data_IF_060724153412
#
_entry.id   IF_060724153412
#
_cell.length_a   1.000
_cell.length_b   1.000
_cell.length_c   1.000
_cell.angle_alpha   90.00
_cell.angle_beta   90.00
_cell.angle_gamma   90.00
#
_symmetry.space_group_name_H-M   'P 1'
#
loop_
_entity.id
_entity.type
_entity.pdbx_description
1 polymer ?
#
# COMPACT_ATOMS: atom_id res chain seq x y z
N UNK A 1 61.93 0.08 -72.85
CA UNK A 1 62.61 -1.06 -74.04
C UNK A 1 61.13 -1.92 -73.69
N UNK A 2 60.24 -2.10 -74.54
CA UNK A 2 60.14 -3.19 -75.48
C UNK A 2 59.02 -4.33 -74.25
N UNK A 3 57.82 -4.59 -74.15
CA UNK A 3 56.79 -4.60 -75.46
C UNK A 3 55.30 -5.43 -74.78
N UNK A 4 53.93 -4.89 -75.22
CA UNK A 4 52.81 -5.28 -76.31
C UNK A 4 52.62 -6.89 -75.72
N UNK A 5 51.22 -6.88 -75.03
CA UNK A 5 50.42 -6.98 -75.19
C UNK A 5 49.54 -8.86 -75.66
N UNK A 6 48.78 -8.88 -75.23
CA UNK A 6 47.20 -9.08 -76.50
C UNK A 6 46.36 -10.49 -75.29
N UNK A 7 45.34 -10.13 -74.88
CA UNK A 7 43.96 -10.11 -75.35
C UNK A 7 43.43 -11.58 -75.65
N UNK A 8 42.24 -11.51 -74.60
CA UNK A 8 40.87 -12.49 -75.09
C UNK A 8 41.27 -13.97 -74.08
N UNK A 9 39.65 -14.00 -73.36
CA UNK A 9 38.32 -13.78 -73.77
C UNK A 9 38.01 -13.87 -72.44
N UNK A 10 36.39 -13.30 -72.51
CA UNK A 10 35.46 -13.77 -72.06
C UNK A 10 34.98 -14.70 -71.36
N UNK A 11 34.18 -15.16 -69.58
CA UNK A 11 33.10 -15.68 -69.50
C UNK A 11 32.72 -15.13 -68.82
N UNK A 12 31.65 -14.50 -68.61
CA UNK A 12 30.41 -13.90 -67.29
C UNK A 12 30.12 -15.41 -66.86
N UNK A 13 30.45 -15.45 -65.51
CA UNK A 13 29.93 -16.48 -64.37
C UNK A 13 28.88 -15.49 -63.40
N UNK A 14 27.75 -15.32 -63.36
CA UNK A 14 27.16 -14.65 -62.19
C UNK A 14 27.44 -15.08 -60.81
N UNK A 15 27.95 -15.76 -60.13
CA UNK A 15 27.92 -15.95 -58.88
C UNK A 15 27.09 -15.46 -57.93
N UNK A 16 25.97 -15.27 -57.66
CA UNK A 16 25.19 -14.85 -56.63
C UNK A 16 25.85 -15.14 -55.60
N UNK A 17 26.38 -14.28 -55.19
CA UNK A 17 26.65 -14.81 -53.74
C UNK A 17 25.93 -14.73 -52.65
N UNK A 18 24.85 -15.60 -52.40
CA UNK A 18 23.76 -15.89 -51.41
C UNK A 18 25.06 -15.84 -50.13
N UNK A 19 24.50 -14.06 -49.87
CA UNK A 19 24.87 -13.77 -48.19
C UNK A 19 23.83 -14.54 -47.48
N UNK A 20 24.46 -15.47 -46.58
CA UNK A 20 23.56 -16.09 -45.66
C UNK A 20 23.27 -14.72 -44.73
N UNK A 21 21.59 -14.83 -45.06
CA UNK A 21 20.97 -14.24 -44.05
C UNK A 21 21.43 -14.54 -42.56
N UNK A 22 22.28 -14.50 -41.89
CA UNK A 22 22.35 -13.89 -40.37
C UNK A 22 20.86 -13.73 -39.54
N UNK A 23 20.12 -14.75 -39.72
CA UNK A 23 19.24 -14.50 -38.36
C UNK A 23 19.91 -14.56 -37.09
N UNK A 24 20.09 -12.88 -37.01
CA UNK A 24 20.10 -12.31 -35.93
C UNK A 24 19.47 -13.13 -35.15
N UNK A 25 19.52 -14.04 -34.18
CA UNK A 25 18.88 -14.82 -32.81
C UNK A 25 18.61 -13.01 -31.91
N UNK A 26 17.28 -12.59 -32.24
CA UNK A 26 16.57 -11.98 -31.66
C UNK A 26 16.66 -12.51 -30.32
N UNK A 27 17.41 -11.79 -29.23
CA UNK A 27 17.56 -12.66 -27.94
C UNK A 27 16.18 -12.12 -27.40
N UNK A 28 15.77 -13.16 -26.53
CA UNK A 28 14.69 -12.67 -25.61
C UNK A 28 14.59 -11.08 -24.98
N UNK A 29 13.29 -10.54 -25.27
CA UNK A 29 13.07 -9.45 -24.62
C UNK A 29 13.07 -9.91 -23.15
N UNK A 30 13.92 -8.84 -22.18
CA UNK A 30 14.05 -9.13 -20.86
C UNK A 30 13.32 -7.99 -20.07
N UNK A 31 12.34 -8.94 -19.25
CA UNK A 31 11.85 -7.86 -18.53
C UNK A 31 11.81 -8.03 -16.68
N UNK A 32 12.28 -7.22 -16.15
CA UNK A 32 12.50 -6.87 -15.38
C UNK A 32 12.08 -6.63 -14.02
N UNK A 33 10.83 -7.88 -13.05
CA UNK A 33 10.31 -7.76 -12.37
C UNK A 33 10.60 -7.48 -10.93
N UNK A 34 10.38 -6.84 -10.13
CA UNK A 34 10.84 -6.43 -8.90
C UNK A 34 9.23 -6.44 -7.85
N UNK A 35 9.16 -7.31 -6.67
CA UNK A 35 8.48 -7.36 -5.98
C UNK A 35 8.57 -7.60 -4.43
N UNK A 36 7.51 -6.71 -3.75
CA UNK A 36 7.69 -7.14 -2.22
C UNK A 36 7.85 -8.60 -2.26
N UNK A 37 8.50 -8.84 -0.95
CA UNK A 37 8.58 -10.40 -0.56
C UNK A 37 7.30 -10.62 0.89
N UNK A 38 6.15 -10.99 -0.08
CA UNK A 38 5.54 -11.43 1.08
C UNK A 38 4.99 -12.80 0.92
N UNK A 39 5.64 -13.55 2.01
CA UNK A 39 4.97 -15.11 2.08
C UNK A 39 3.89 -15.89 1.42
N UNK A 40 4.38 -16.68 0.91
CA UNK A 40 3.52 -17.80 0.21
C UNK A 40 2.90 -17.15 -1.44
N UNK A 41 3.89 -15.78 -1.81
CA UNK A 41 3.52 -15.31 -3.07
C UNK A 41 4.24 -15.83 -3.93
N UNK A 42 5.33 -16.75 -3.75
CA UNK A 42 6.26 -17.00 -4.90
C UNK A 42 5.77 -17.97 -6.22
N UNK A 43 4.81 -18.99 -5.37
CA UNK A 43 4.80 -19.92 -6.30
C UNK A 43 3.17 -19.25 -7.41
N UNK A 44 2.67 -18.48 -6.71
CA UNK A 44 1.64 -17.60 -7.53
C UNK A 44 2.43 -16.85 -8.83
N UNK A 45 3.49 -16.17 -8.22
CA UNK A 45 4.08 -15.00 -9.34
C UNK A 45 4.52 -16.22 -10.35
N UNK A 46 5.21 -17.18 -9.71
CA UNK A 46 5.91 -18.50 -10.84
C UNK A 46 4.50 -19.13 -11.82
N UNK A 47 3.50 -19.10 -11.49
CA UNK A 47 2.92 -19.81 -12.39
C UNK A 47 1.88 -18.62 -13.58
N UNK A 48 2.04 -17.30 -13.11
CA UNK A 48 1.56 -15.71 -13.42
C UNK A 48 2.25 -15.53 -14.73
N UNK A 49 4.16 -16.06 -14.39
CA UNK A 49 5.40 -15.34 -15.47
C UNK A 49 5.32 -17.09 -16.13
N UNK A 50 4.81 -18.16 -15.98
CA UNK A 50 4.57 -18.76 -16.70
C UNK A 50 4.03 -19.04 -17.42
N UNK A 51 2.34 -18.80 -17.56
CA UNK A 51 1.47 -18.16 -18.20
C UNK A 51 2.09 -17.31 -19.32
N UNK A 52 2.19 -15.80 -18.84
CA UNK A 52 2.78 -15.29 -19.94
C UNK A 52 3.61 -15.64 -20.80
N UNK A 53 4.60 -15.86 -20.06
CA UNK A 53 5.86 -16.75 -21.49
C UNK A 53 5.32 -17.66 -21.99
N UNK A 54 3.94 -18.23 -21.91
CA UNK A 54 3.21 -19.19 -22.96
C UNK A 54 3.04 -18.50 -24.41
N UNK A 55 2.46 -17.65 -23.87
CA UNK A 55 1.90 -16.65 -25.28
C UNK A 55 3.01 -15.44 -25.80
N UNK A 56 3.80 -15.06 -24.91
CA UNK A 56 4.98 -14.47 -25.35
C UNK A 56 6.42 -15.24 -24.95
N UNK A 57 6.56 -16.32 -26.05
CA UNK A 57 7.83 -17.19 -26.06
C UNK A 57 8.98 -16.40 -26.58
N UNK A 58 9.53 -15.27 -26.72
CA UNK A 58 9.93 -14.45 -27.08
C UNK A 58 10.35 -13.30 -26.01
N UNK A 59 9.58 -13.65 -24.66
CA UNK A 59 9.71 -12.63 -23.79
C UNK A 59 10.81 -14.08 -22.28
N UNK A 60 11.30 -13.26 -21.46
CA UNK A 60 12.06 -13.66 -20.21
C UNK A 60 11.50 -12.48 -19.02
N UNK A 61 10.56 -12.87 -18.23
CA UNK A 61 10.52 -12.31 -17.19
C UNK A 61 11.85 -12.66 -16.14
N UNK A 62 12.77 -11.74 -15.79
CA UNK A 62 13.67 -11.49 -14.47
C UNK A 62 12.82 -11.64 -13.14
N UNK A 63 12.15 -12.50 -12.42
CA UNK A 63 11.87 -11.46 -11.19
C UNK A 63 12.78 -11.82 -10.09
N UNK A 64 12.34 -10.92 -9.15
CA UNK A 64 13.25 -10.14 -8.12
C UNK A 64 12.48 -10.32 -7.04
N UNK A 65 12.17 -10.60 -5.84
CA UNK A 65 11.56 -10.22 -4.43
C UNK A 65 12.70 -9.79 -3.29
N UNK A 66 12.06 -8.91 -2.60
CA UNK A 66 12.66 -7.74 -1.27
C UNK A 66 11.78 -7.74 -0.72
N UNK A 67 12.46 -7.79 0.48
CA UNK A 67 11.95 -7.51 2.27
C UNK A 67 10.74 -5.97 1.64
N UNK A 68 9.94 -5.58 2.54
CA UNK A 68 9.25 -4.43 2.53
C UNK A 68 9.98 -3.19 2.65
N UNK A 69 11.16 -3.60 4.10
CA UNK A 69 11.89 -2.43 4.56
C UNK A 69 13.14 -1.99 3.92
N UNK A 70 13.57 -3.34 2.62
CA UNK A 70 14.98 -2.98 1.37
C UNK A 70 13.98 -2.42 0.34
N UNK A 71 12.99 -2.97 -0.13
CA UNK A 71 12.76 -2.63 -1.67
C UNK A 71 12.75 -1.28 -2.20
N UNK A 72 12.00 -0.40 -1.21
CA UNK A 72 12.48 1.53 -1.62
C UNK A 72 14.37 1.60 -1.69
N UNK A 73 14.77 1.08 -0.97
CA UNK A 73 16.33 1.50 -1.10
C UNK A 73 17.31 0.85 -2.22
N UNK A 74 16.75 -0.35 -2.37
CA UNK A 74 17.13 -1.04 -3.84
C UNK A 74 16.56 -0.74 -5.07
N UNK A 75 15.34 -0.48 -4.60
CA UNK A 75 14.74 0.25 -6.18
C UNK A 75 15.70 1.79 -6.21
N UNK A 76 15.72 2.64 -5.38
CA UNK A 76 16.34 3.75 -5.27
C UNK A 76 18.01 3.51 -6.20
N UNK A 77 18.47 2.89 -5.52
CA UNK A 77 20.20 2.39 -6.39
C UNK A 77 19.82 1.94 -7.27
N UNK A 78 18.75 1.18 -8.03
CA UNK A 78 18.56 0.76 -9.46
C UNK A 78 18.44 2.28 -10.31
N UNK A 79 17.38 2.78 -9.71
CA UNK A 79 17.70 3.88 -10.54
C UNK A 79 18.49 4.81 -11.16
N UNK A 80 19.23 5.08 -9.91
CA UNK A 80 20.67 5.95 -9.97
C UNK A 80 21.24 5.18 -10.76
N UNK A 81 22.02 3.95 -10.69
CA UNK A 81 22.24 2.94 -11.97
C UNK A 81 21.88 2.63 -13.50
N UNK A 82 20.81 3.49 -13.78
CA UNK A 82 19.78 3.20 -15.05
C UNK A 82 19.68 1.12 -15.16
N UNK A 83 19.30 0.36 -13.96
CA UNK A 83 19.57 -0.39 -14.09
C UNK A 83 18.09 -0.81 -13.13
N UNK A 84 17.53 0.07 -13.56
CA UNK A 84 16.08 -0.20 -12.70
C UNK A 84 15.21 -1.35 -13.05
N UNK A 85 14.71 -2.13 -12.25
CA UNK A 85 13.56 -3.14 -12.88
C UNK A 85 12.45 -2.83 -13.39
N UNK A 86 12.25 -3.30 -14.90
CA UNK A 86 11.31 -2.84 -16.00
C UNK A 86 9.72 -2.54 -15.45
N UNK A 87 9.45 -3.62 -14.47
CA UNK A 87 8.04 -4.04 -13.39
C UNK A 87 8.51 -3.71 -11.78
N UNK A 88 7.63 -2.26 -10.86
CA UNK A 88 7.77 -2.48 -9.73
C UNK A 88 6.71 -3.10 -8.64
N UNK A 89 6.47 -3.21 -8.13
CA UNK A 89 5.18 -3.63 -7.05
C UNK A 89 5.73 -2.52 -5.84
N UNK A 90 5.27 -1.21 -5.79
CA UNK A 90 5.18 -0.18 -5.00
C UNK A 90 3.75 0.14 -3.61
N UNK A 91 4.37 0.21 -2.59
CA UNK A 91 3.15 0.04 -1.20
C UNK A 91 3.10 1.89 -1.16
N UNK A 92 1.95 2.57 -0.30
CA UNK A 92 1.76 3.45 0.33
C UNK A 92 1.76 4.68 -0.30
N UNK A 93 2.44 5.51 0.00
CA UNK A 93 2.92 6.83 -0.33
C UNK A 93 4.06 7.20 -0.93
N UNK A 94 5.25 5.91 -1.22
CA UNK A 94 6.72 6.06 -1.65
C UNK A 94 6.13 6.17 -2.98
N UNK A 95 5.68 5.85 -4.04
CA UNK A 95 5.71 5.63 -5.38
C UNK A 95 5.48 6.50 -6.21
N UNK A 96 5.06 8.07 -5.10
CA UNK A 96 4.61 9.70 -5.16
C UNK A 96 5.85 10.06 -5.42
N UNK A 97 6.98 10.00 -5.21
CA UNK A 97 8.37 10.32 -5.16
C UNK A 97 8.90 9.58 -6.29
N UNK A 98 8.89 8.65 -6.81
CA UNK A 98 9.10 8.47 -8.23
C UNK A 98 8.25 8.70 -9.46
N UNK A 99 7.09 9.05 -8.96
CA UNK A 99 6.16 9.44 -9.99
C UNK A 99 6.56 11.20 -10.35
N UNK A 100 6.90 11.87 -9.12
CA UNK A 100 7.34 13.12 -9.17
C UNK A 100 8.73 13.31 -9.92
N UNK A 101 9.05 12.25 -9.33
CA UNK A 101 11.31 12.82 -10.01
C UNK A 101 11.08 11.62 -11.52
N UNK A 102 9.61 11.86 -11.81
CA UNK A 102 9.67 10.82 -13.70
C UNK A 102 10.70 9.51 -13.48
N UNK A 103 10.49 9.14 -12.68
CA UNK A 103 10.81 7.71 -12.66
C UNK A 103 10.25 6.25 -13.06
N UNK A 104 8.16 6.76 -12.59
CA UNK A 104 7.45 5.68 -13.36
C UNK A 104 7.03 5.96 -14.65
N UNK A 105 6.47 5.39 -15.57
CA UNK A 105 5.72 6.07 -16.80
C UNK A 105 4.73 6.23 -16.37
N UNK A 106 3.80 6.89 -17.03
CA UNK A 106 2.17 7.05 -16.65
C UNK A 106 1.63 6.31 -17.31
N UNK A 107 0.55 5.83 -16.99
CA UNK A 107 -0.21 4.80 -17.35
C UNK A 107 -1.57 5.30 -17.97
N UNK A 108 -2.07 6.12 -17.94
CA UNK A 108 -3.58 7.38 -18.03
C UNK A 108 -3.28 6.61 -19.76
N UNK A 109 -2.47 6.99 -20.72
CA UNK A 109 -2.68 6.38 -21.98
C UNK A 109 -2.83 5.24 -22.59
N UNK A 110 -2.79 4.35 -21.81
CA UNK A 110 -2.42 3.05 -22.07
C UNK A 110 -4.19 2.31 -21.43
N UNK A 111 -3.79 3.19 -20.29
CA UNK A 111 -6.18 3.25 -19.84
C UNK A 111 -7.18 3.76 -20.55
N UNK A 112 -6.79 5.03 -21.12
CA UNK A 112 -7.34 5.27 -22.50
C UNK A 112 -7.42 4.83 -23.67
N UNK A 113 -6.86 4.07 -23.98
CA UNK A 113 -6.87 3.02 -25.59
C UNK A 113 -7.24 2.01 -25.18
N UNK A 114 -7.43 1.50 -23.47
CA UNK A 114 -7.89 -0.36 -23.03
C UNK A 114 -8.76 0.34 -22.37
N UNK A 115 -9.90 0.99 -22.49
CA UNK A 115 -11.15 1.98 -21.24
C UNK A 115 -11.86 0.46 -20.08
N UNK A 116 -11.45 -0.64 -21.10
CA UNK A 116 -12.38 -1.86 -20.31
C UNK A 116 -11.20 -2.45 -18.96
N UNK A 117 -10.19 -2.18 -19.02
CA UNK A 117 -8.73 -2.19 -17.77
C UNK A 117 -9.09 -1.11 -16.81
N UNK A 118 -9.62 0.04 -17.03
CA UNK A 118 -9.78 0.46 -15.75
C UNK A 118 -11.23 0.47 -15.04
N UNK A 119 -11.88 -0.52 -15.94
CA UNK A 119 -13.51 -1.02 -15.45
C UNK A 119 -13.24 -2.71 -14.41
N UNK A 120 -12.51 -2.48 -14.45
CA UNK A 120 -12.33 -4.13 -13.99
C UNK A 120 -11.88 -3.77 -11.96
N UNK A 121 -11.18 -2.12 -11.66
CA UNK A 121 -11.28 -1.72 -10.75
C UNK A 121 -12.66 -1.28 -9.91
N UNK A 122 -12.36 -1.26 -8.41
CA UNK A 122 -13.64 -0.27 -7.98
C UNK A 122 -12.42 1.35 -8.10
N UNK A 123 -13.47 2.32 -8.40
CA UNK A 123 -12.85 3.68 -8.67
C UNK A 123 -12.17 4.12 -7.80
N UNK A 124 -12.32 4.02 -6.50
CA UNK A 124 -11.90 4.80 -5.63
C UNK A 124 -10.10 4.15 -5.23
N UNK A 125 -10.36 3.12 -5.31
CA UNK A 125 -8.72 2.37 -5.14
C UNK A 125 -8.12 2.65 -6.15
N UNK A 126 -8.66 2.58 -7.66
CA UNK A 126 -7.76 3.27 -8.72
C UNK A 126 -7.25 4.17 -8.65
N UNK A 127 -8.04 5.29 -8.20
CA UNK A 127 -7.39 7.02 -7.86
C UNK A 127 -6.48 6.98 -6.44
N UNK A 128 -6.50 5.93 -6.23
CA UNK A 128 -5.47 6.12 -5.23
C UNK A 128 -3.65 6.46 -5.89
N UNK A 129 -4.15 5.84 -6.92
CA UNK A 129 -2.77 5.83 -7.99
C UNK A 129 -2.61 7.18 -8.95
N UNK A 130 -3.39 7.96 -8.26
CA UNK A 130 -3.17 9.19 -9.49
C UNK A 130 -1.99 10.13 -8.40
N UNK A 131 -1.42 11.13 -9.37
CA UNK A 131 -0.40 12.25 -8.69
C UNK A 131 -0.86 13.17 -9.95
N UNK A 132 -0.78 14.19 -10.30
CA UNK A 132 -1.27 15.34 -11.14
C UNK A 132 -2.10 14.98 -12.26
N UNK A 133 -3.01 14.38 -11.98
CA UNK A 133 -3.84 14.16 -12.48
C UNK A 133 -3.35 12.58 -13.91
N UNK A 134 -2.48 12.12 -13.36
CA UNK A 134 -1.81 10.72 -14.06
C UNK A 134 -2.15 9.48 -13.76
N UNK A 135 -2.37 8.30 -14.09
CA UNK A 135 -2.44 7.55 -13.18
C UNK A 135 -0.90 6.32 -12.85
N UNK A 136 -0.04 6.15 -12.22
CA UNK A 136 0.47 5.20 -12.49
C UNK A 136 1.37 3.64 -12.40
N UNK A 137 -0.11 3.29 -11.34
CA UNK A 137 -0.27 1.77 -11.07
C UNK A 137 -1.35 1.33 -11.12
N UNK A 138 -1.32 0.43 -11.58
CA UNK A 138 -2.59 -0.76 -11.23
C UNK A 138 -2.56 -1.11 -9.80
N UNK A 139 -3.89 -1.61 -9.39
CA UNK A 139 -3.93 -1.99 -8.00
C UNK A 139 -3.80 -3.58 -8.24
N UNK A 140 -2.88 -4.04 -7.17
CA UNK A 140 -2.78 -5.44 -6.85
C UNK A 140 -3.16 -6.21 -5.68
N UNK A 141 -3.27 -5.27 -4.70
CA UNK A 141 -3.57 -5.88 -3.93
C UNK A 141 -4.44 -4.59 -2.88
N UNK A 142 -5.45 -4.40 -2.30
CA UNK A 142 -6.12 -3.52 -1.45
C UNK A 142 -6.23 -3.53 0.20
N UNK A 143 -6.30 -2.97 1.08
CA UNK A 143 -6.55 -2.90 2.37
C UNK A 143 -6.50 -1.61 2.96
N UNK A 144 -7.44 -1.42 3.96
CA UNK A 144 -7.39 -0.23 4.75
C UNK A 144 -7.20 -0.31 6.27
N UNK A 145 -7.28 0.54 7.17
CA UNK A 145 -7.30 0.50 8.55
C UNK A 145 -9.17 0.14 9.03
N UNK A 146 -9.02 -0.88 9.94
CA UNK A 146 -10.30 -1.31 10.61
C UNK A 146 -10.34 -1.12 12.17
N UNK A 147 -11.55 -1.01 13.05
CA UNK A 147 -11.30 -1.26 14.05
C UNK A 147 -11.77 -2.82 14.85
N UNK A 148 -11.25 -3.41 14.82
CA UNK A 148 -11.39 -4.89 15.94
C UNK A 148 -12.00 -4.10 17.08
N UNK A 149 -12.90 -5.02 17.67
CA UNK A 149 -13.06 -4.77 19.05
C UNK A 149 -13.52 -5.94 19.77
N UNK A 150 -13.29 -6.00 20.93
CA UNK A 150 -13.58 -7.58 21.60
C UNK A 150 -15.31 -7.19 22.73
N UNK A 151 -16.16 -8.65 21.56
CA UNK A 151 -17.40 -8.36 22.35
C UNK A 151 -17.83 -8.65 23.89
N UNK A 152 -16.63 -9.37 23.92
CA UNK A 152 -16.76 -9.88 25.85
C UNK A 152 -16.15 -9.30 26.58
N UNK A 153 -15.37 -7.94 26.12
CA UNK A 153 -15.23 -6.87 26.91
C UNK A 153 -15.93 -5.49 26.99
N UNK A 154 -16.58 -5.61 25.74
CA UNK A 154 -17.98 -5.03 25.65
C UNK A 154 -18.88 -5.21 26.55
N UNK A 155 -19.40 -6.69 26.97
CA UNK A 155 -20.35 -6.92 27.24
C UNK A 155 -19.95 -6.68 28.72
N UNK A 156 -18.77 -6.70 29.17
CA UNK A 156 -18.31 -6.88 30.68
C UNK A 156 -18.35 -5.23 31.14
N UNK A 157 -18.47 -4.28 30.18
CA UNK A 157 -18.03 -3.07 31.16
C UNK A 157 -19.43 -2.41 29.84
N UNK A 158 -20.63 -2.86 29.61
CA UNK A 158 -21.75 -2.53 29.67
C UNK A 158 -22.01 -1.81 28.43
N UNK A 159 -21.31 -2.24 27.32
CA UNK A 159 -21.27 -1.62 25.90
C UNK A 159 -21.85 -2.31 24.52
N UNK A 160 -23.06 -1.85 24.34
CA UNK A 160 -23.92 -2.09 23.45
C UNK A 160 -23.64 -2.14 22.00
N UNK A 161 -22.52 -1.36 21.46
CA UNK A 161 -22.36 -1.07 20.33
C UNK A 161 -21.21 -0.48 20.16
N UNK A 162 -20.24 -0.96 18.89
CA UNK A 162 -18.76 0.46 18.83
C UNK A 162 -19.40 1.60 19.05
N UNK A 163 -17.96 2.67 19.16
CA UNK A 163 -17.75 3.85 19.73
C UNK A 163 -18.69 4.82 18.66
N UNK A 164 -19.06 6.11 18.44
CA UNK A 164 -19.54 6.92 16.96
C UNK A 164 -18.93 7.87 16.91
N UNK A 165 -17.81 8.20 17.66
CA UNK A 165 -17.22 9.63 18.32
C UNK A 165 -15.87 9.30 18.81
N UNK A 166 -15.11 10.24 18.62
CA UNK A 166 -13.89 10.39 19.15
C UNK A 166 -13.99 10.24 20.83
N UNK A 167 -14.60 11.02 21.45
CA UNK A 167 -14.81 10.76 22.85
C UNK A 167 -15.83 9.15 23.25
N UNK A 168 -16.40 9.16 22.35
CA UNK A 168 -16.79 7.50 22.68
C UNK A 168 -15.58 6.74 23.10
N UNK A 169 -15.21 6.41 21.92
CA UNK A 169 -13.97 5.81 21.48
C UNK A 169 -12.91 5.91 22.70
N UNK A 170 -12.65 7.15 23.63
CA UNK A 170 -11.36 7.11 24.74
C UNK A 170 -12.66 6.96 25.78
N UNK A 171 -14.19 6.92 25.90
CA UNK A 171 -14.72 6.25 26.97
C UNK A 171 -14.89 5.24 26.87
N UNK A 172 -15.48 4.30 25.84
CA UNK A 172 -15.26 3.19 25.60
C UNK A 172 -13.85 1.95 26.28
N UNK A 173 -12.98 2.75 25.91
CA UNK A 173 -11.36 2.74 26.26
C UNK A 173 -11.14 2.76 27.82
N UNK A 174 -11.88 3.51 27.98
CA UNK A 174 -11.50 3.63 29.83
C UNK A 174 -12.15 2.93 30.89
N UNK A 175 -13.62 2.65 30.56
CA UNK A 175 -14.50 1.45 30.82
C UNK A 175 -13.86 -0.01 30.84
N UNK A 176 -13.17 -0.56 29.72
CA UNK A 176 -12.51 -1.53 29.39
C UNK A 176 -11.17 -1.55 30.21
N UNK A 177 -10.70 -0.92 29.71
CA UNK A 177 -9.51 -0.72 30.73
C UNK A 177 -9.58 -1.18 32.63
N UNK A 178 -8.93 -2.64 32.79
CA UNK A 178 -9.20 -2.88 34.16
C UNK A 178 -7.87 -3.95 33.85
N UNK A 179 -7.12 -3.70 35.05
CA UNK A 179 -5.94 -4.68 35.57
C UNK A 179 -5.00 -4.33 34.47
N UNK A 180 -4.71 -5.82 33.59
CA UNK A 180 -3.75 -5.41 33.07
C UNK A 180 -3.98 -5.56 31.02
N UNK A 181 -5.51 -5.33 31.26
CA UNK A 181 -6.38 -4.94 29.54
C UNK A 181 -6.55 -3.73 29.80
N UNK A 182 -6.41 -3.65 28.83
CA UNK A 182 -6.37 -2.02 27.63
C UNK A 182 -7.47 -1.67 26.56
N UNK A 183 -8.05 -0.63 27.02
CA UNK A 183 -9.18 -0.79 26.29
C UNK A 183 -8.82 -0.43 24.40
N UNK A 184 -7.94 0.21 24.25
CA UNK A 184 -7.59 0.55 23.04
C UNK A 184 -5.94 0.66 22.57
N UNK A 185 -5.97 -0.49 21.27
CA UNK A 185 -4.52 0.04 21.04
C UNK A 185 -4.47 0.18 19.60
N UNK A 186 -3.74 0.96 19.14
CA UNK A 186 -3.40 0.94 17.68
C UNK A 186 -1.84 0.30 17.15
N UNK A 187 -1.38 0.41 15.78
CA UNK A 187 -0.37 0.36 15.25
C UNK A 187 0.53 1.48 15.78
N UNK A 188 1.56 1.63 15.77
CA UNK A 188 2.25 2.75 15.95
C UNK A 188 3.35 2.72 14.80
N UNK A 189 2.01 3.28 13.63
CA UNK A 189 2.83 4.37 12.45
C UNK A 189 2.10 5.45 12.15
N UNK A 190 2.86 6.40 11.69
CA UNK A 190 2.38 8.04 12.18
C UNK A 190 1.11 7.91 10.75
N UNK A 191 1.10 7.51 10.24
CA UNK A 191 0.32 7.57 8.89
C UNK A 191 -1.16 6.02 9.88
N UNK A 192 -0.85 5.49 10.58
CA UNK A 192 -2.39 5.07 11.58
C UNK A 192 -3.24 6.37 12.19
N UNK A 193 -2.53 7.31 13.00
CA UNK A 193 -2.97 8.47 13.69
C UNK A 193 -4.12 9.33 13.31
N UNK A 194 -3.34 9.29 11.92
CA UNK A 194 -4.20 10.89 11.21
C UNK A 194 -5.66 9.87 11.28
N UNK A 195 -6.54 9.31 10.79
CA UNK A 195 -7.55 9.22 11.21
C UNK A 195 -8.43 9.77 12.77
N UNK A 196 -7.21 9.28 13.50
CA UNK A 196 -7.91 9.85 15.08
C UNK A 196 -7.52 11.86 14.41
N UNK A 197 -7.39 12.08 14.21
CA UNK A 197 -7.35 13.88 13.97
C UNK A 197 -8.03 14.05 12.99
N UNK A 198 -8.30 13.23 11.54
CA UNK A 198 -8.85 13.76 10.32
C UNK A 198 -11.14 13.62 11.40
N UNK A 199 -11.34 12.50 11.66
CA UNK A 199 -12.56 12.29 12.13
C UNK A 199 -12.60 13.80 13.53
N UNK A 200 -11.75 14.61 13.87
CA UNK A 200 -11.65 15.74 14.79
C UNK A 200 -11.94 16.49 13.70
N UNK A 201 -11.81 16.82 12.85
CA UNK A 201 -12.05 17.80 11.74
C UNK A 201 -10.42 18.70 11.37
N UNK A 202 -9.23 17.80 12.11
CA UNK A 202 -8.21 18.34 11.83
C UNK A 202 -7.58 17.74 10.45
N UNK A 203 -7.45 19.04 9.48
CA UNK A 203 -6.31 18.95 8.41
C UNK A 203 -4.68 18.66 8.48
N UNK A 204 -3.97 17.89 7.32
CA UNK A 204 -2.25 17.75 7.12
C UNK A 204 -1.86 18.88 6.85
N UNK A 205 -3.12 19.69 5.59
CA UNK A 205 -2.04 20.71 4.77
C UNK A 205 -3.30 21.65 4.37
N UNK A 206 -3.21 22.67 3.87
CA UNK A 206 -4.32 23.68 3.46
C UNK A 206 -4.47 22.93 1.71
N UNK A 207 -5.66 23.60 1.67
CA UNK A 207 -5.91 22.95 0.09
C UNK A 207 -4.99 22.80 -0.68
N UNK A 208 -4.62 24.23 -0.75
CA UNK A 208 -3.11 24.27 -2.08
C UNK A 208 -2.09 23.57 -1.73
N UNK A 209 -1.85 22.63 -0.99
CA UNK A 209 -0.87 21.57 -0.24
C UNK A 209 0.62 22.94 0.28
N UNK A 210 0.47 24.16 0.52
CA UNK A 210 1.24 24.80 0.43
C UNK A 210 2.04 24.89 1.88
N UNK A 211 1.11 24.51 3.01
CA UNK A 211 1.12 24.92 4.02
C UNK A 211 0.69 24.06 5.11
N UNK A 212 1.55 23.93 6.29
CA UNK A 212 0.59 22.71 7.37
C UNK A 212 -0.62 23.23 8.21
N UNK A 213 -1.75 22.64 8.27
CA UNK A 213 -2.76 22.77 8.61
C UNK A 213 -2.85 22.58 9.85
N UNK A 214 -2.41 21.61 10.33
CA UNK A 214 -2.69 20.44 11.80
C UNK A 214 -2.58 20.82 13.15
N UNK A 215 -1.89 22.61 13.19
CA UNK A 215 -1.44 22.99 14.38
C UNK A 215 -2.90 23.94 14.57
N UNK A 216 -4.07 23.57 15.05
CA UNK A 216 -5.39 23.70 15.58
C UNK A 216 -5.46 23.75 16.83
N UNK A 217 -5.91 24.27 17.52
CA UNK A 217 -7.17 23.58 19.16
C UNK A 217 -7.44 22.52 19.13
N UNK A 218 -7.63 22.21 17.99
CA UNK A 218 -8.94 20.88 18.05
C UNK A 218 -7.62 19.52 17.75
N UNK A 219 -6.58 19.75 17.15
CA UNK A 219 -5.77 18.84 17.09
C UNK A 219 -4.83 18.85 18.77
N UNK A 220 -4.46 20.32 19.05
CA UNK A 220 -4.03 20.24 20.76
C UNK A 220 -4.87 19.52 21.51
N UNK A 221 -6.15 19.92 21.44
CA UNK A 221 -7.05 18.81 22.04
C UNK A 221 -7.21 16.99 21.79
N UNK A 222 -7.22 16.90 20.95
CA UNK A 222 -6.93 15.46 20.49
C UNK A 222 -5.38 15.00 21.27
N UNK A 223 -4.53 15.56 20.54
CA UNK A 223 -3.28 14.92 21.55
C UNK A 223 -3.00 14.86 23.29
N UNK A 224 -3.70 16.09 23.46
CA UNK A 224 -3.93 16.23 25.10
C UNK A 224 -4.73 14.66 25.56
N UNK A 225 -6.37 14.86 24.67
CA UNK A 225 -7.17 13.62 25.49
C UNK A 225 -6.44 12.17 25.13
N UNK A 226 -5.44 11.99 23.88
CA UNK A 226 -4.54 10.74 23.87
C UNK A 226 -3.75 10.47 24.92
N UNK A 227 -2.62 11.86 25.46
CA UNK A 227 -2.18 11.71 26.24
C UNK A 227 -2.40 11.43 27.68
N UNK A 228 -3.97 11.83 27.77
CA UNK A 228 -4.49 11.73 29.25
C UNK A 228 -4.88 9.66 29.56
N UNK A 229 -5.58 9.46 28.12
CA UNK A 229 -5.87 8.42 27.84
C UNK A 229 -4.69 7.20 28.03
N UNK A 230 -3.50 7.72 27.69
CA UNK A 230 -2.50 6.88 27.51
C UNK A 230 -2.09 6.70 29.08
N UNK A 231 -1.82 7.68 29.76
CA UNK A 231 -1.15 7.79 31.15
C UNK A 231 -2.05 7.18 31.94
N UNK A 232 -3.54 7.54 31.97
CA UNK A 232 -4.34 6.93 32.55
C UNK A 232 -4.80 5.18 31.98
N UNK A 233 -3.75 4.48 31.44
CA UNK A 233 -4.20 3.04 31.22
C UNK A 233 -5.38 2.85 29.77
N UNK A 234 -6.35 3.71 29.56
CA UNK A 234 -6.87 3.04 28.81
C UNK A 234 -6.40 2.86 27.13
N UNK A 235 -5.28 3.73 26.76
CA UNK A 235 -4.84 3.27 25.49
C UNK A 235 -3.65 2.90 26.14
N UNK A 236 -3.32 1.69 25.41
CA UNK A 236 -2.30 0.76 25.32
C UNK A 236 -0.95 1.24 24.88
N UNK A 237 0.14 1.50 26.12
CA UNK A 237 1.25 2.32 25.48
C UNK A 237 2.42 1.56 24.67
N UNK A 238 2.18 0.37 24.00
CA UNK A 238 2.36 -0.29 23.12
C UNK A 238 2.01 0.42 21.06
N UNK A 239 1.36 1.17 21.52
CA UNK A 239 0.66 2.06 20.38
C UNK A 239 1.45 3.04 20.05
N UNK A 240 2.23 3.33 20.72
CA UNK A 240 3.39 4.83 20.70
C UNK A 240 5.36 3.70 20.49
N UNK A 241 4.95 2.13 20.40
CA UNK A 241 6.39 2.08 20.28
C UNK A 241 7.13 1.82 19.23
N UNK A 242 6.63 1.66 17.58
CA UNK A 242 6.95 1.32 16.48
C UNK A 242 6.82 -0.06 16.07
N UNK A 243 6.15 -0.95 16.82
CA UNK A 243 6.53 -2.17 16.42
C UNK A 243 5.38 -3.16 15.96
N UNK A 244 5.29 -4.07 15.06
CA UNK A 244 4.37 -4.82 13.93
C UNK A 244 3.78 -5.91 15.16
N UNK A 245 4.74 -6.49 15.49
CA UNK A 245 4.44 -7.74 16.25
C UNK A 245 3.69 -7.84 17.51
N UNK A 246 4.57 -6.91 18.47
CA UNK A 246 3.47 -6.45 19.63
C UNK A 246 2.29 -6.03 19.70
N UNK A 247 2.30 -5.66 19.20
CA UNK A 247 0.25 -4.88 18.95
C UNK A 247 -0.48 -5.72 18.53
N UNK A 248 -0.21 -6.77 17.44
CA UNK A 248 -1.22 -7.97 17.24
C UNK A 248 -0.93 -9.25 18.43
N UNK A 249 -0.17 -9.32 18.99
CA UNK A 249 0.04 -10.19 19.67
C UNK A 249 -0.98 -10.00 20.72
N UNK A 250 -0.86 -8.34 21.70
CA UNK A 250 -1.50 -8.06 21.91
C UNK A 250 -2.88 -8.03 22.32
N UNK A 251 -3.51 -7.72 20.98
CA UNK A 251 -4.95 -8.28 20.76
C UNK A 251 -5.25 -9.64 20.56
N UNK A 252 -4.57 -10.45 19.85
CA UNK A 252 -4.62 -11.83 20.19
C UNK A 252 -4.66 -12.46 21.17
N UNK A 253 -3.76 -11.96 22.72
CA UNK A 253 -4.02 -12.42 23.82
C UNK A 253 -4.85 -11.66 24.53
N UNK A 254 -5.85 -11.45 24.34
CA UNK A 254 -7.46 -11.00 25.06
C UNK A 254 -6.94 -10.17 25.97
N UNK A 255 -5.65 -9.12 25.62
CA UNK A 255 -5.78 -8.14 26.76
C UNK A 255 -5.63 -6.28 26.41
N UNK A 256 -6.69 -6.80 24.84
CA UNK A 256 -7.36 -5.68 24.30
C UNK A 256 -8.68 -5.21 23.77
N UNK A 257 -9.25 -4.29 24.64
CA UNK A 257 -10.62 -4.21 24.11
C UNK A 257 -11.15 -4.01 22.70
N UNK A 258 -10.35 -3.00 22.02
CA UNK A 258 -10.09 -2.45 20.66
C UNK A 258 -9.19 -2.36 19.95
N UNK A 259 -9.06 -2.66 18.86
CA UNK A 259 -7.79 -2.56 18.09
C UNK A 259 -7.73 -2.07 16.78
N UNK A 260 -7.00 -1.01 16.12
CA UNK A 260 -7.36 0.05 15.21
C UNK A 260 -6.09 -0.70 14.39
N UNK A 261 -6.10 -1.31 13.32
CA UNK A 261 -5.01 -2.24 12.13
C UNK A 261 -5.63 -2.26 11.21
N UNK A 262 -4.86 -2.53 9.82
CA UNK A 262 -5.14 -3.10 8.98
C UNK A 262 -6.01 -4.30 8.86
N UNK A 263 -7.46 -4.45 7.69
CA UNK A 263 -7.71 -5.62 7.69
C UNK A 263 -6.91 -7.00 7.01
N UNK A 264 -6.19 -6.51 7.02
CA UNK A 264 -5.03 -8.18 6.99
C UNK A 264 -4.66 -8.76 8.24
N UNK A 265 -5.08 -7.58 9.22
CA UNK A 265 -4.40 -7.92 10.87
C UNK A 265 -5.39 -9.72 10.91
N UNK A 266 -6.50 -9.36 10.76
CA UNK A 266 -7.59 -10.47 11.19
C UNK A 266 -7.29 -11.72 10.52
N UNK A 267 -6.22 -12.34 9.84
CA UNK A 267 -6.24 -13.49 9.41
C UNK A 267 -4.56 -13.94 10.74
N UNK A 268 -3.81 -12.92 11.00
CA UNK A 268 -2.60 -13.03 11.76
C UNK A 268 -3.54 -13.15 13.42
N UNK A 269 -3.78 -12.47 13.30
CA UNK A 269 -4.43 -12.26 14.86
C UNK A 269 -5.92 -13.53 15.23
N UNK A 270 -6.11 -13.88 14.39
CA UNK A 270 -7.68 -15.23 14.04
C UNK A 270 -6.59 -16.84 14.37
N UNK A 271 -5.28 -16.60 13.56
CA UNK A 271 -4.14 -17.52 14.18
C UNK A 271 -3.58 -17.59 15.46
N UNK A 272 -3.42 -16.87 15.84
CA UNK A 272 -2.92 -16.68 17.31
C UNK A 272 -4.13 -16.64 18.29
N UNK A 273 -5.16 -15.84 18.14
CA UNK A 273 -5.72 -15.76 19.30
C UNK A 273 -6.72 -16.50 19.45
N UNK A 274 -7.00 -17.54 20.39
CA UNK A 274 -7.97 -18.86 20.75
C UNK A 274 -9.39 -18.28 20.87
N UNK A 275 -9.97 -16.88 21.23
CA UNK A 275 -10.92 -16.21 21.80
C UNK A 275 -11.66 -15.53 20.22
N UNK A 276 -10.71 -15.60 19.30
CA UNK A 276 -11.43 -15.22 18.04
C UNK A 276 -12.24 -15.72 17.11
N UNK A 277 -13.26 -15.70 17.01
CA UNK A 277 -14.72 -16.41 16.42
C UNK A 277 -15.98 -15.01 16.71
N UNK A 278 -16.84 -15.47 15.57
CA UNK A 278 -18.04 -14.44 15.65
C UNK A 278 -18.64 -14.32 16.59
N UNK A 279 -18.89 -15.07 17.33
CA UNK A 279 -19.27 -14.03 18.71
C UNK A 279 -18.55 -12.99 19.74
N UNK A 280 -17.21 -13.42 19.76
CA UNK A 280 -16.17 -13.12 20.38
C UNK A 280 -15.61 -11.12 19.91
N UNK A 281 -15.67 -11.39 18.36
CA UNK A 281 -14.64 -10.71 17.25
C UNK A 281 -15.75 -9.75 16.65
N UNK A 282 -15.53 -8.36 16.55
CA UNK A 282 -16.41 -7.77 15.83
C UNK A 282 -15.00 -6.94 15.05
N UNK A 283 -15.41 -6.35 13.88
CA UNK A 283 -15.04 -5.62 12.87
C UNK A 283 -15.68 -4.18 12.62
N UNK A 284 -15.35 -3.12 12.50
CA UNK A 284 -15.90 -1.96 12.36
C UNK A 284 -15.21 -0.95 11.25
N UNK A 285 -15.54 0.19 11.20
CA UNK A 285 -14.32 1.34 11.15
C UNK A 285 -14.16 2.27 12.34
N UNK A 286 -13.37 2.63 12.36
CA UNK A 286 -13.24 4.22 13.04
C UNK A 286 -14.49 5.13 12.89
N UNK A 287 -15.16 5.69 14.00
CA UNK A 287 -16.04 6.83 14.10
C UNK A 287 -15.37 8.11 12.76
N UNK A 288 -16.64 8.35 12.01
CA UNK A 288 -16.75 9.35 10.92
C UNK A 288 -16.15 8.22 9.75
N UNK A 289 -15.86 6.58 9.67
CA UNK A 289 -15.61 6.30 8.56
C UNK A 289 -13.96 6.56 7.89
N UNK A 290 -13.00 7.47 8.96
CA UNK A 290 -11.65 7.51 8.46
C UNK A 290 -11.02 6.11 8.07
N UNK A 291 -10.13 6.04 7.09
CA UNK A 291 -9.24 4.95 7.08
C UNK A 291 -7.99 5.26 6.28
N UNK A 292 -6.95 4.81 6.81
CA UNK A 292 -5.40 4.77 5.91
C UNK A 292 -5.54 3.58 4.65
N UNK A 293 -5.97 3.86 3.55
CA UNK A 293 -5.42 3.19 2.43
C UNK A 293 -3.79 2.32 3.04
N UNK A 294 -3.66 0.76 2.44
CA UNK A 294 -2.27 -0.06 2.56
C UNK A 294 -2.36 -0.38 1.47
N UNK A 295 -2.62 0.13 -0.15
CA UNK A 295 -2.52 -0.57 -1.08
C UNK A 295 -1.06 -0.98 -1.86
N UNK A 296 -1.44 -1.57 -2.31
CA UNK A 296 -0.18 -2.31 -3.38
C UNK A 296 -0.43 -2.12 -4.45
N UNK A 297 0.58 -2.03 -5.79
CA UNK A 297 0.22 -1.85 -6.95
C UNK A 297 1.47 -1.84 -7.93
N UNK A 298 1.28 -2.47 -8.90
CA UNK A 298 2.16 -2.75 -10.13
C UNK A 298 2.46 -1.02 -11.23
N UNK A 299 3.50 -0.48 -10.93
CA UNK A 299 4.04 0.64 -11.84
C UNK A 299 5.00 0.28 -13.00
N UNK A 300 5.63 0.79 -13.96
CA UNK A 300 6.42 0.27 -14.92
C UNK A 300 7.53 1.71 -14.90
N UNK A 301 8.65 1.35 -15.02
CA UNK A 301 9.78 2.26 -14.70
C UNK A 301 9.77 2.69 -15.93
N UNK A 302 9.97 4.00 -16.17
CA UNK A 302 9.75 5.35 -17.17
C UNK A 302 10.84 5.01 -17.88
N UNK A 303 12.56 4.34 -17.54
CA UNK A 303 13.27 3.41 -18.23
C UNK A 303 13.06 2.22 -19.24
N UNK A 304 11.78 1.53 -18.79
CA UNK A 304 11.77 0.35 -19.56
C UNK A 304 11.80 0.59 -20.93
N UNK A 305 12.31 -0.58 -21.39
CA UNK A 305 12.67 -0.82 -22.86
C UNK A 305 11.48 -1.60 -23.91
N UNK A 306 10.79 -1.88 -23.38
CA UNK A 306 9.51 -2.69 -23.86
C UNK A 306 8.22 -2.27 -22.99
N UNK A 307 7.72 -1.24 -22.67
CA UNK A 307 6.62 -0.66 -22.14
C UNK A 307 5.36 -1.61 -22.18
N UNK A 308 5.17 -1.71 -23.81
CA UNK A 308 4.08 -2.40 -24.43
C UNK A 308 4.16 -3.63 -23.68
N UNK A 309 5.02 -4.48 -23.44
CA UNK A 309 4.82 -5.50 -22.96
C UNK A 309 4.47 -5.85 -21.33
N UNK A 310 5.77 -4.79 -20.90
CA UNK A 310 5.06 -4.79 -19.26
C UNK A 310 4.17 -4.36 -19.06
N UNK A 311 3.14 -3.77 -19.59
CA UNK A 311 1.37 -3.18 -19.77
C UNK A 311 1.14 -4.86 -19.94
N UNK A 312 0.99 -5.29 -21.02
CA UNK A 312 0.28 -6.30 -21.05
C UNK A 312 0.63 -7.77 -20.00
N UNK A 313 2.29 -7.39 -19.41
CA UNK A 313 2.27 -8.52 -18.27
C UNK A 313 1.43 -7.72 -16.69
N UNK A 314 2.05 -6.89 -16.35
CA UNK A 314 0.18 -6.23 -15.10
C UNK A 314 -0.93 -6.46 -15.82
N UNK A 315 -1.30 -6.32 -16.82
CA UNK A 315 -2.57 -6.24 -17.04
C UNK A 315 -2.98 -8.01 -16.49
N UNK A 316 -1.87 -8.59 -17.04
CA UNK A 316 -2.12 -10.12 -16.51
C UNK A 316 -2.35 -10.33 -15.19
N UNK A 317 -0.99 -10.11 -14.33
CA UNK A 317 -1.23 -10.03 -12.85
C UNK A 317 -2.57 -9.69 -11.95
N UNK A 318 -2.67 -7.74 -12.65
CA UNK A 318 -4.20 -7.65 -11.98
C UNK A 318 -5.33 -7.93 -12.24
N UNK A 319 -5.38 -8.70 -13.76
CA UNK A 319 -6.81 -8.92 -14.42
C UNK A 319 -7.72 -10.00 -13.69
N UNK A 320 -8.93 -10.39 -13.69
CA UNK A 320 -10.18 -11.28 -13.48
C UNK A 320 -9.15 -12.42 -12.30
N UNK A 321 -8.63 -12.92 -13.78
CA UNK A 321 -8.10 -14.73 -13.48
C UNK A 321 -7.33 -14.73 -12.39
N UNK A 322 -6.54 -13.94 -12.62
CA UNK A 322 -5.06 -13.96 -11.43
C UNK A 322 -5.42 -13.20 -10.33
N UNK A 323 -6.12 -11.84 -9.83
CA UNK A 323 -6.84 -11.23 -9.28
C UNK A 323 -7.45 -12.12 -8.30
N UNK A 324 -8.59 -13.18 -8.80
CA UNK A 324 -9.21 -14.36 -7.89
C UNK A 324 -7.81 -15.35 -7.39
N UNK A 325 -7.32 -15.86 -8.17
CA UNK A 325 -6.45 -16.96 -7.40
C UNK A 325 -5.38 -16.09 -6.35
N UNK A 326 -5.07 -15.06 -6.60
CA UNK A 326 -4.80 -14.03 -5.41
C UNK A 326 -5.54 -13.90 -4.08
N UNK A 327 -6.96 -13.52 -4.21
CA UNK A 327 -7.91 -13.03 -3.61
C UNK A 327 -8.15 -14.72 -2.84
N UNK A 328 -8.25 -15.59 -3.44
CA UNK A 328 -8.73 -16.98 -3.25
C UNK A 328 -7.24 -17.47 -1.89
N UNK A 329 -5.99 -16.94 -2.63
CA UNK A 329 -5.10 -18.25 -1.36
C UNK A 329 -4.64 -16.96 -1.10
N UNK A 330 -4.12 -15.87 -0.59
CA UNK A 330 -4.22 -14.54 0.22
C UNK A 330 -5.05 -14.25 0.95
N UNK A 331 -6.32 -14.54 1.05
CA UNK A 331 -7.82 -13.49 1.54
C UNK A 331 -7.38 -12.63 1.51
N UNK A 332 -7.34 -11.71 0.51
CA UNK A 332 -7.13 -10.21 -0.17
C UNK A 332 -7.76 -9.96 -0.58
N UNK A 333 -8.34 -8.46 -0.47
CA UNK A 333 -8.58 -8.22 -1.43
C UNK A 333 -7.99 -7.58 -2.36
N UNK A 334 -8.18 -7.23 -3.86
CA UNK A 334 -7.69 -7.07 -4.98
C UNK A 334 -7.84 -5.86 -5.72
N UNK A 335 -8.83 -5.45 -5.30
CA UNK A 335 -9.37 -3.67 -6.01
C UNK A 335 -10.22 -4.22 -6.95
N UNK A 336 -10.17 -5.57 -7.49
CA UNK A 336 -10.69 -6.17 -8.88
C UNK A 336 -12.09 -6.82 -8.48
N UNK A 337 -12.99 -5.39 -9.14
CA UNK A 337 -14.51 -5.78 -8.79
C UNK A 337 -15.24 -7.10 -8.72
N UNK A 338 -14.66 -8.00 -9.29
CA UNK A 338 -15.26 -9.49 -10.20
C UNK A 338 -14.60 -10.08 -9.37
N UNK A 339 -13.30 -10.32 -9.05
CA UNK A 339 -12.32 -11.09 -8.26
C UNK A 339 -12.50 -10.94 -6.70
N UNK A 340 -12.94 -10.01 -6.06
CA UNK A 340 -13.58 -9.28 -5.14
C UNK A 340 -14.70 -9.53 -4.46
N UNK A 341 -15.58 -10.00 -5.35
CA UNK A 341 -17.08 -10.29 -5.25
C UNK A 341 -16.88 -11.94 -5.04
N UNK A 342 -15.85 -12.84 -6.00
CA UNK A 342 -16.32 -14.09 -5.97
C UNK A 342 -15.45 -14.58 -4.11
N UNK A 343 -14.19 -13.88 -4.15
CA UNK A 343 -13.70 -14.26 -3.17
C UNK A 343 -14.86 -14.15 -1.78
N UNK A 344 -15.28 -12.71 -1.55
CA UNK A 344 -16.31 -12.46 -0.42
C UNK A 344 -17.46 -13.79 -0.57
N UNK A 345 -17.95 -14.27 -1.64
CA UNK A 345 -18.92 -15.39 -1.76
C UNK A 345 -18.48 -16.42 -1.29
N UNK A 346 -17.11 -16.71 -1.43
CA UNK A 346 -16.62 -18.03 -1.01
C UNK A 346 -16.01 -17.96 0.68
N UNK A 347 -15.80 -16.94 0.82
CA UNK A 347 -14.93 -16.91 1.75
C UNK A 347 -16.43 -16.68 3.36
N UNK A 348 -17.32 -16.08 2.58
CA UNK A 348 -18.85 -16.44 3.81
C UNK A 348 -19.26 -17.84 4.13
N UNK A 349 -18.43 -18.43 3.29
CA UNK A 349 -19.18 -20.12 3.46
C UNK A 349 -18.38 -20.94 4.62
N UNK A 350 -16.85 -20.26 4.04
CA UNK A 350 -15.77 -20.98 5.26
C UNK A 350 -15.52 -20.08 6.48
N UNK A 351 -15.47 -19.10 6.09
CA UNK A 351 -14.96 -18.05 7.54
C UNK A 351 -16.32 -16.27 7.30
N UNK A 352 -17.30 -16.77 8.29
CA UNK A 352 -18.29 -15.57 8.10
C UNK A 352 -17.79 -14.75 8.53
N UNK A 353 -16.95 -14.46 9.71
CA UNK A 353 -16.61 -13.61 10.10
C UNK A 353 -15.30 -13.15 9.26
N UNK A 354 -14.74 -13.65 8.70
CA UNK A 354 -13.41 -13.01 7.71
C UNK A 354 -14.27 -12.21 6.55
N UNK A 355 -15.10 -13.08 6.15
CA UNK A 355 -16.24 -12.47 4.98
C UNK A 355 -17.00 -11.05 5.20
N UNK A 356 -17.23 -10.88 6.81
CA UNK A 356 -17.50 -9.00 7.31
C UNK A 356 -16.37 -8.33 7.27
N UNK A 357 -14.89 -8.85 7.61
CA UNK A 357 -13.87 -8.03 8.19
C UNK A 357 -13.53 -7.63 6.96
N UNK A 358 -13.59 -8.29 5.24
CA UNK A 358 -13.02 -8.24 4.06
C UNK A 358 -14.21 -7.22 3.75
N UNK A 359 -15.64 -7.61 3.74
CA UNK A 359 -16.66 -6.58 3.27
C UNK A 359 -16.36 -4.94 4.04
N UNK A 360 -16.37 -5.13 5.04
CA UNK A 360 -16.23 -3.54 5.46
C UNK A 360 -15.12 -2.76 5.14
N UNK A 361 -14.09 -3.73 4.41
CA UNK A 361 -13.08 -2.59 4.03
C UNK A 361 -13.79 -2.23 2.87
N UNK A 362 -14.75 -2.26 2.09
CA UNK A 362 -15.29 -2.00 0.54
C UNK A 362 -16.26 -1.12 0.85
N UNK A 363 -16.45 -0.71 2.20
CA UNK A 363 -17.19 0.13 3.02
C UNK A 363 -16.60 1.68 3.06
N UNK A 364 -17.04 2.86 3.08
CA UNK A 364 -16.76 4.15 2.94
C UNK A 364 -14.84 3.82 2.21
N UNK A 365 -15.23 3.96 0.83
CA UNK A 365 -13.52 3.96 0.07
C UNK A 365 -13.59 5.60 -0.27
N UNK A 366 -14.37 6.07 -0.15
CA UNK A 366 -14.22 7.62 -0.01
C UNK A 366 -13.87 8.63 1.17
N UNK A 367 -13.29 7.74 1.68
CA UNK A 367 -12.66 8.52 3.22
C UNK A 367 -11.32 7.73 3.90
N UNK A 368 -10.37 8.13 2.65
CA UNK A 368 -8.62 7.98 3.06
C UNK A 368 -8.04 8.97 3.64
N UNK A 369 -7.35 8.69 4.58
CA UNK A 369 -6.62 9.77 4.91
C UNK A 369 -5.13 8.89 5.53
N UNK A 370 -4.08 9.39 5.88
CA UNK A 370 -3.12 9.14 6.35
C UNK A 370 -1.69 9.30 5.81
N UNK A 371 -1.73 9.72 4.68
CA UNK A 371 -0.57 10.27 3.95
C UNK A 371 -0.14 11.57 3.61
N UNK A 372 0.91 12.01 3.59
CA UNK A 372 0.87 13.53 2.61
C UNK A 372 0.68 13.44 1.37
N UNK A 373 0.35 13.64 0.64
CA UNK A 373 -0.44 13.87 -0.95
C UNK A 373 1.01 14.76 -1.26
N UNK A 374 2.32 14.75 -0.99
CA UNK A 374 3.51 15.01 -1.34
C UNK A 374 4.27 13.92 -1.83
N UNK A 375 5.41 14.36 -2.67
CA UNK A 375 6.12 13.62 -3.54
C UNK A 375 7.26 13.32 -2.19
N UNK A 376 7.25 14.29 -0.79
CA UNK A 376 8.59 13.38 -0.07
C UNK A 376 7.57 13.33 1.58
N UNK A 377 6.73 12.41 1.41
CA UNK A 377 5.74 12.53 2.36
C UNK A 377 7.01 11.59 3.37
N UNK A 378 8.16 11.02 3.29
CA UNK A 378 8.78 10.28 4.62
C UNK A 378 9.35 11.05 5.00
N UNK A 379 9.98 12.09 4.80
CA UNK A 379 10.46 13.37 5.04
C UNK A 379 9.58 14.39 6.07
N UNK A 380 8.41 14.56 5.50
CA UNK A 380 7.65 15.20 6.42
C UNK A 380 6.82 14.65 7.19
N UNK A 381 7.00 13.45 7.43
CA UNK A 381 7.10 12.15 8.36
C UNK A 381 8.08 12.54 10.01
N UNK A 382 9.59 12.36 9.38
CA UNK A 382 10.44 12.51 10.05
C UNK A 382 10.42 13.54 10.91
N UNK A 383 9.55 14.41 10.74
CA UNK A 383 9.90 16.02 11.36
C UNK A 383 8.13 16.31 12.12
N UNK A 384 7.05 15.22 11.31
CA UNK A 384 5.99 15.33 12.39
C UNK A 384 5.38 14.59 13.09
N UNK A 385 6.23 13.12 13.19
CA UNK A 385 6.08 12.23 14.32
C UNK A 385 6.47 12.05 15.61
N UNK A 386 7.45 12.47 15.65
CA UNK A 386 8.35 12.39 16.79
C UNK A 386 7.97 13.62 17.64
N UNK A 387 7.67 14.28 17.28
CA UNK A 387 6.72 15.83 18.47
C UNK A 387 5.69 14.62 18.48
N UNK A 388 4.56 14.25 17.62
CA UNK A 388 3.17 13.95 17.85
C UNK A 388 3.71 12.87 18.82
N UNK A 389 4.57 11.89 18.88
CA UNK A 389 4.54 10.83 19.97
C UNK A 389 5.32 11.64 21.15
N UNK A 390 5.80 12.28 21.42
CA UNK A 390 6.28 13.53 22.24
C UNK A 390 5.22 13.99 23.03
N UNK A 391 4.15 14.26 22.47
CA UNK A 391 2.99 14.68 22.70
C UNK A 391 1.89 13.62 23.46
N UNK A 392 1.75 12.65 23.01
CA UNK A 392 0.92 11.81 23.53
C UNK A 392 1.34 10.79 24.75
N UNK A 393 2.80 10.79 24.93
CA UNK A 393 3.50 10.30 25.94
C UNK A 393 4.26 11.48 26.95
N UNK A 394 3.05 12.46 26.77
CA UNK A 394 3.45 13.02 28.19
C UNK A 394 4.80 13.95 28.15
N UNK A 395 5.43 13.70 27.43
CA UNK A 395 7.23 14.31 27.09
C UNK A 395 6.94 15.96 27.07
N UNK A 396 6.21 15.86 25.91
CA UNK A 396 6.07 17.88 25.91
C UNK A 396 4.66 18.09 25.61
N UNK A 397 4.23 19.54 25.94
CA UNK A 397 2.88 19.61 25.81
C UNK A 397 2.43 19.80 24.50
N UNK A 398 1.23 19.40 24.59
CA UNK A 398 0.69 19.35 22.65
C UNK A 398 0.62 20.59 22.08
N UNK A 399 0.65 21.89 22.46
CA UNK A 399 0.60 22.74 21.62
C UNK A 399 1.99 22.84 21.33
N UNK A 400 2.86 22.86 22.00
CA UNK A 400 4.51 22.98 21.98
C UNK A 400 4.65 22.02 20.92
N UNK A 401 4.76 20.76 20.41
CA UNK A 401 5.03 19.64 20.41
C UNK A 401 4.34 20.00 18.49
N UNK A 402 2.99 20.53 18.57
CA UNK A 402 1.99 20.66 17.13
C UNK A 402 2.52 22.27 16.50
N UNK A 403 3.39 22.59 17.40
CA UNK A 403 4.02 24.32 16.63
C UNK A 403 5.77 23.98 16.31
N UNK A 404 6.37 23.14 17.28
CA UNK A 404 7.19 22.17 16.19
C UNK A 404 7.69 21.53 15.13
N UNK A 405 5.75 21.02 15.43
CA UNK A 405 6.22 20.02 14.11
C UNK A 405 5.59 21.04 13.33
N UNK A 406 4.78 21.90 13.31
CA UNK A 406 4.44 22.86 12.34
C UNK A 406 6.10 23.67 11.92
N UNK A 407 6.50 23.92 12.56
CA UNK A 407 8.01 24.86 11.95
C UNK A 407 8.59 23.90 11.17
N UNK A 408 8.64 22.71 11.44
CA UNK A 408 9.70 21.77 11.29
C UNK A 408 8.90 21.14 9.63
N UNK A 409 7.77 21.08 9.37
CA UNK A 409 7.17 20.83 8.38
C UNK A 409 7.07 22.15 7.21
N UNK A 410 7.23 23.61 7.98
CA UNK A 410 7.06 24.66 6.77
C UNK A 410 8.55 25.17 6.74
N UNK A 411 9.50 24.26 7.34
CA UNK A 411 11.07 24.42 6.44
C UNK A 411 11.23 23.70 5.24
N UNK A 412 10.52 22.08 5.42
CA UNK A 412 10.86 21.49 4.34
C UNK A 412 9.40 21.81 2.72
N UNK A 413 8.13 22.21 3.35
CA UNK A 413 7.62 22.87 1.92
C UNK A 413 8.31 23.83 1.18
N UNK A 414 8.98 24.89 2.12
CA UNK A 414 9.76 25.60 1.15
C UNK A 414 10.75 25.67 0.68
N UNK A 415 11.51 24.36 1.01
CA UNK A 415 13.14 23.95 0.57
C UNK A 415 12.48 23.56 -1.13
N UNK A 416 11.50 22.92 -1.24
CA UNK A 416 10.36 22.12 -2.03
C UNK A 416 9.72 22.71 -3.14
N UNK A 417 9.24 23.89 -2.79
CA UNK A 417 8.21 25.05 -3.49
C UNK A 417 9.80 25.88 -4.36
#
# INVERSE_FOLDING_TARGET
>A
MKRRAVLKGAVAGAAALAMPHVARAQGRAKLGFLTWNIADQEALFKEEIAEFQQTHKDVEIEWLDKKGTELPAFYQTQLVAGTAPDIVDLQGAIWVEYAAGGALLDLSPYLAKEPEVAKLYNGDYLSTWRYEGKTYLLPFYISKTLLYYNKTMFKEAGLGAPPTSFDELLAFSAKMAKGEKTGFLTLNFDWLYWPLFKMNGVELLSPDLKKPAFNTPQAAEVLEKLAKATDGGAINKISWTGRWVEPNGAFAGDTVGMFHAHSSAYFFVKGQGRWINPDTLGATQLPGYWATPTNHGFAISKSCKHPELAWEFIKLLTGNKWATEFARRRKLLTGTVEADRAELATIAKEDPLGAAVLQTQLEHTDKFTGNWPLPYDAQLKDVFWPEIQNAVLGRKPAKTALADAERGVERLLRRRA
#
